data_IF_632342108496
#
_entry.id   IF_632342108496
#
_cell.length_a   1.000
_cell.length_b   1.000
_cell.length_c   1.000
_cell.angle_alpha   90.00
_cell.angle_beta   90.00
_cell.angle_gamma   90.00
#
_symmetry.space_group_name_H-M   'P 1'
#
loop_
_entity.id
_entity.type
_entity.pdbx_description
1 polymer ?
#
# COMPACT_ATOMS: atom_id res chain seq x y z
N UNK A 1 -14.31 10.11 -3.30
CA UNK A 1 -12.81 11.23 -4.03
C UNK A 1 -12.22 9.17 -4.08
N UNK A 2 -11.56 9.27 -5.27
CA UNK A 2 -10.87 7.96 -6.14
C UNK A 2 -9.11 7.87 -5.64
N UNK A 3 -8.82 7.10 -4.77
CA UNK A 3 -7.56 7.26 -4.45
C UNK A 3 -6.88 5.89 -5.11
N UNK A 4 -5.54 6.13 -6.20
CA UNK A 4 -4.97 4.87 -6.48
C UNK A 4 -3.93 4.65 -5.79
N UNK A 5 -3.73 3.57 -5.07
CA UNK A 5 -2.27 3.13 -4.47
C UNK A 5 -1.36 2.14 -5.31
N UNK A 6 -0.24 2.51 -5.88
CA UNK A 6 0.46 0.98 -6.58
C UNK A 6 1.59 0.88 -5.20
N UNK A 7 1.65 -0.71 -5.48
CA UNK A 7 2.58 -0.90 -4.47
C UNK A 7 3.38 -2.34 -5.50
N UNK A 8 4.89 -1.80 -5.36
CA UNK A 8 6.01 -3.08 -6.11
C UNK A 8 6.36 -4.14 -5.35
N UNK A 9 6.81 -5.28 -5.39
CA UNK A 9 7.41 -5.95 -4.59
C UNK A 9 8.15 -6.99 -5.25
N UNK A 10 9.04 -7.82 -4.90
CA UNK A 10 9.69 -8.97 -5.60
C UNK A 10 8.71 -9.64 -6.15
N UNK A 11 9.06 -10.36 -7.19
CA UNK A 11 8.44 -11.68 -8.08
C UNK A 11 7.72 -12.81 -7.25
N UNK A 12 6.25 -13.15 -7.37
CA UNK A 12 5.88 -14.08 -7.07
C UNK A 12 5.37 -13.66 -5.07
N UNK A 13 5.29 -12.45 -4.58
CA UNK A 13 4.73 -11.59 -3.53
C UNK A 13 3.99 -10.84 -3.45
N UNK A 14 3.26 -10.17 -4.29
CA UNK A 14 2.32 -9.36 -4.18
C UNK A 14 1.12 -9.79 -3.60
N UNK A 15 0.40 -10.70 -3.67
CA UNK A 15 -0.36 -11.42 -2.95
C UNK A 15 -0.15 -11.57 -1.50
N UNK A 16 0.85 -12.41 -0.96
CA UNK A 16 1.37 -12.15 0.48
C UNK A 16 1.58 -10.88 0.89
N UNK A 17 2.35 -9.71 0.01
CA UNK A 17 2.17 -8.35 0.75
C UNK A 17 1.11 -7.70 1.01
N UNK A 18 0.47 -7.96 0.07
CA UNK A 18 -1.04 -7.16 -0.02
C UNK A 18 -2.01 -7.51 1.39
N UNK A 19 -1.86 -8.29 1.84
CA UNK A 19 -2.42 -9.27 3.42
C UNK A 19 -1.96 -8.67 4.25
N UNK A 20 -0.49 -8.03 4.25
CA UNK A 20 0.18 -7.78 5.21
C UNK A 20 -0.10 -6.28 5.87
N UNK A 21 -0.09 -5.46 4.31
CA UNK A 21 -0.04 -3.98 4.45
C UNK A 21 -1.43 -3.48 4.30
N UNK A 22 -2.65 -4.51 3.53
CA UNK A 22 -3.71 -3.75 3.49
C UNK A 22 -4.21 -3.51 4.86
N UNK A 23 -4.37 -3.79 5.71
CA UNK A 23 -4.98 -3.42 6.81
C UNK A 23 -4.07 -2.27 7.77
N UNK A 24 -3.19 -2.19 7.31
CA UNK A 24 -1.64 -0.62 7.66
C UNK A 24 -2.76 0.13 7.13
N UNK A 25 -2.30 0.04 5.73
CA UNK A 25 -2.63 1.80 4.81
C UNK A 25 -4.08 1.95 4.61
N UNK A 26 -4.60 0.93 4.54
CA UNK A 26 -6.16 1.03 4.26
C UNK A 26 -7.54 0.85 5.02
N UNK A 27 -6.95 0.03 6.18
CA UNK A 27 -7.80 -0.04 7.17
C UNK A 27 -8.51 -1.76 7.00
N UNK A 28 -9.19 -2.19 8.11
CA UNK A 28 -10.11 -3.71 7.95
C UNK A 28 -11.39 -3.50 7.31
N UNK A 29 -11.81 -2.36 7.34
CA UNK A 29 -13.27 -2.37 6.74
C UNK A 29 -13.18 -1.25 5.80
N UNK A 30 -12.03 -0.82 4.75
CA UNK A 30 -12.02 0.17 3.58
C UNK A 30 -12.25 -0.78 2.38
N UNK A 31 -13.51 -0.64 1.60
CA UNK A 31 -13.93 -1.14 0.33
C UNK A 31 -13.06 -0.60 -0.62
N UNK A 32 -11.89 -1.30 -1.55
CA UNK A 32 -11.37 -1.09 -2.51
C UNK A 32 -11.42 -2.43 -3.58
N UNK A 33 -10.82 -1.84 -5.03
CA UNK A 33 -10.55 -2.60 -6.25
C UNK A 33 -9.36 -3.03 -6.04
N UNK A 34 -8.57 -4.43 -5.81
CA UNK A 34 -7.48 -4.98 -5.82
C UNK A 34 -6.91 -5.67 -7.55
N UNK A 35 -6.00 -5.33 -7.99
CA UNK A 35 -5.30 -5.22 -9.13
C UNK A 35 -4.14 -6.03 -8.71
N UNK A 36 -3.74 -6.87 -9.25
CA UNK A 36 -2.32 -7.32 -9.46
C UNK A 36 -1.92 -7.74 -10.52
N UNK A 37 -0.84 -8.49 -10.90
CA UNK A 37 0.06 -8.51 -12.21
C UNK A 37 0.20 -10.06 -12.61
N UNK A 38 0.37 -10.51 -13.57
CA UNK A 38 0.62 -12.05 -13.72
C UNK A 38 1.85 -12.29 -13.01
N UNK A 39 3.26 -11.39 -12.55
CA UNK A 39 4.02 -11.81 -12.33
C UNK A 39 4.02 -11.67 -10.56
N UNK A 40 2.87 -11.19 -10.17
CA UNK A 40 3.10 -11.23 -8.48
C UNK A 40 4.08 -10.45 -7.99
N UNK A 41 4.27 -9.18 -8.90
CA UNK A 41 5.42 -8.56 -8.33
C UNK A 41 4.64 -6.66 -7.92
N UNK A 42 3.51 -6.50 -8.22
CA UNK A 42 2.92 -5.05 -8.69
C UNK A 42 1.57 -5.20 -7.92
N UNK A 43 0.83 -4.61 -7.26
CA UNK A 43 -0.28 -4.23 -6.35
C UNK A 43 -0.69 -3.17 -6.90
N UNK A 44 -2.12 -2.90 -7.27
CA UNK A 44 -3.11 -1.53 -7.43
C UNK A 44 -4.10 -1.79 -6.48
N UNK A 45 -4.16 -0.50 -5.74
CA UNK A 45 -5.59 -0.55 -4.86
C UNK A 45 -6.28 0.50 -5.63
N UNK A 46 -7.27 0.74 -5.72
CA UNK A 46 -8.40 1.81 -6.09
C UNK A 46 -9.59 1.84 -5.29
N UNK A 47 -9.32 2.98 -4.58
CA UNK A 47 -10.64 3.23 -2.98
C UNK A 47 -10.75 4.06 -3.54
N UNK A 48 -12.40 4.25 -3.27
CA UNK A 48 -13.37 5.41 -3.48
C UNK A 48 -13.77 5.70 -1.98
N UNK A 49 -13.45 6.72 -1.68
CA UNK A 49 -13.35 7.39 -0.06
C UNK A 49 -13.90 8.90 0.22
N UNK A 50 -14.73 9.10 1.41
CA UNK A 50 -14.52 10.95 1.41
C UNK A 50 -12.97 11.31 1.32
N UNK A 51 -12.99 12.75 1.74
CA UNK A 51 -11.54 13.59 1.89
C UNK A 51 -10.60 13.36 3.30
N UNK A 52 -11.54 12.88 4.45
CA UNK A 52 -10.55 12.62 5.22
C UNK A 52 -10.23 11.41 5.81
N UNK A 53 -11.13 10.34 5.31
CA UNK A 53 -10.30 9.02 4.90
C UNK A 53 -9.69 9.04 3.77
N UNK A 54 -9.14 9.80 2.85
CA UNK A 54 -8.57 9.78 1.83
C UNK A 54 -6.85 10.35 2.17
N UNK A 55 -7.12 11.25 3.31
CA UNK A 55 -5.99 11.74 4.21
C UNK A 55 -4.85 10.69 4.76
N UNK A 56 -6.36 10.04 5.50
CA UNK A 56 -5.72 9.47 6.32
C UNK A 56 -4.44 8.05 5.96
N UNK A 57 -5.66 7.49 4.52
CA UNK A 57 -4.75 6.64 3.46
C UNK A 57 -3.10 7.33 2.98
N UNK A 58 -3.67 8.68 3.09
CA UNK A 58 -2.33 9.49 2.28
C UNK A 58 -0.92 9.13 3.48
N UNK A 59 -1.68 9.62 4.39
CA UNK A 59 -0.89 10.02 5.76
C UNK A 59 0.08 8.18 5.98
N UNK A 60 -1.17 7.00 5.98
CA UNK A 60 -0.25 5.84 6.14
C UNK A 60 0.41 5.65 5.12
N UNK A 61 0.62 5.64 4.05
CA UNK A 61 1.28 5.08 2.59
C UNK A 61 2.93 6.48 2.82
N UNK A 62 2.61 7.29 3.35
CA UNK A 62 3.96 8.24 3.57
C UNK A 62 4.89 7.76 5.13
N UNK A 63 3.86 6.98 6.25
CA UNK A 63 4.41 6.78 7.52
C UNK A 63 4.81 5.75 7.11
N UNK A 64 4.75 4.61 5.84
CA UNK A 64 5.34 3.18 5.37
C UNK A 64 6.54 3.47 4.93
N UNK A 65 6.32 4.55 3.61
CA UNK A 65 7.35 4.76 2.93
C UNK A 65 8.82 5.09 4.18
N UNK A 66 8.11 6.38 4.54
CA UNK A 66 9.43 6.72 5.82
C UNK A 66 9.86 5.65 6.64
N UNK A 67 8.57 4.69 6.89
CA UNK A 67 9.22 3.60 8.04
C UNK A 67 10.27 2.39 6.99
N UNK A 68 10.33 2.18 5.64
CA UNK A 68 10.69 1.57 4.85
C UNK A 68 12.08 2.57 4.37
N UNK A 69 12.00 3.78 4.38
CA UNK A 69 13.54 4.14 3.98
C UNK A 69 14.39 4.58 5.41
N UNK A 70 14.47 3.23 6.35
CA UNK A 70 15.19 3.46 7.52
C UNK A 70 14.77 4.56 9.10
N UNK A 71 13.85 5.04 8.87
CA UNK A 71 13.69 6.03 10.39
C UNK A 71 13.02 5.17 11.35
N UNK A 72 12.49 3.85 11.07
CA UNK A 72 12.03 3.61 12.39
C UNK A 72 13.01 3.00 13.29
N UNK A 73 14.58 3.20 13.11
CA UNK A 73 15.13 3.34 13.91
C UNK A 73 15.01 4.72 14.87
N UNK A 74 13.82 5.53 14.42
CA UNK A 74 13.93 6.70 15.50
C UNK A 74 12.51 6.15 16.36
N UNK A 75 12.25 6.46 17.83
CA UNK A 75 11.35 6.30 18.71
C UNK A 75 10.35 7.00 18.49
N UNK A 76 10.66 8.59 17.74
CA UNK A 76 9.29 9.08 17.29
C UNK A 76 8.23 8.68 16.26
N UNK A 77 8.87 8.12 15.20
CA UNK A 77 8.29 7.55 13.89
C UNK A 77 7.28 6.43 14.64
N UNK A 78 8.25 5.59 15.94
CA UNK A 78 7.35 4.36 16.47
C UNK A 78 6.01 5.20 17.23
N UNK A 79 5.99 5.98 17.32
CA UNK A 79 5.06 6.60 18.37
C UNK A 79 3.97 7.27 18.20
N UNK A 80 4.46 7.48 16.69
CA UNK A 80 3.21 8.70 15.72
C UNK A 80 2.40 7.34 14.96
N UNK A 81 3.25 6.30 14.81
CA UNK A 81 2.53 5.21 13.91
C UNK A 81 1.53 4.46 14.72
N UNK A 82 1.49 4.82 16.06
CA UNK A 82 0.87 3.79 17.14
C UNK A 82 0.22 2.14 16.79
N UNK A 83 1.67 1.82 16.63
CA UNK A 83 1.72 0.34 16.32
C UNK A 83 1.74 -0.71 17.15
N UNK A 84 1.11 -1.64 17.32
CA UNK A 84 1.81 -3.14 18.05
C UNK A 84 3.07 -3.27 18.04
N UNK A 85 3.68 -4.28 18.72
CA UNK A 85 5.08 -5.42 17.97
C UNK A 85 5.30 -5.99 17.38
N UNK A 86 3.55 -6.59 17.20
CA UNK A 86 3.52 -7.38 16.13
C UNK A 86 3.61 -6.87 14.36
N UNK A 87 2.74 -5.75 14.31
CA UNK A 87 2.57 -5.20 13.56
C UNK A 87 4.47 -5.08 12.57
N UNK A 88 4.93 -4.08 13.22
CA UNK A 88 6.53 -3.51 13.29
C UNK A 88 7.37 -5.58 12.80
N UNK A 89 6.91 -6.64 12.89
CA UNK A 89 7.89 -7.31 12.45
C UNK A 89 7.33 -7.82 11.02
N UNK A 90 5.93 -7.41 10.59
CA UNK A 90 5.85 -7.53 9.25
C UNK A 90 6.10 -6.11 8.93
N UNK A 91 6.48 -4.96 9.01
CA UNK A 91 7.05 -3.72 8.60
C UNK A 91 8.51 -4.60 8.19
N UNK A 92 8.83 -4.88 9.43
CA UNK A 92 10.61 -4.99 8.79
C UNK A 92 10.90 -5.97 7.80
N UNK A 93 9.90 -7.57 7.74
CA UNK A 93 10.27 -8.09 6.67
C UNK A 93 9.79 -8.23 5.46
N UNK A 94 8.75 -6.85 5.35
CA UNK A 94 8.51 -6.29 3.54
C UNK A 94 9.83 -4.88 3.54
N UNK A 95 10.36 -3.99 4.39
CA UNK A 95 11.43 -3.56 4.45
C UNK A 95 12.83 -4.58 3.44
N UNK A 96 12.65 -5.61 3.92
CA UNK A 96 13.87 -6.68 3.63
C UNK A 96 13.51 -7.06 1.98
N UNK A 97 12.26 -7.01 2.05
CA UNK A 97 11.59 -7.18 0.42
C UNK A 97 11.61 -6.33 -0.48
N UNK A 98 12.16 -5.12 0.34
CA UNK A 98 12.21 -4.17 -1.36
C UNK A 98 10.06 -3.30 -1.86
N UNK A 99 9.40 -3.45 -0.48
CA UNK A 99 8.49 -3.42 -1.38
C UNK A 99 8.13 -1.43 -1.50
N UNK A 100 7.99 -0.98 -2.37
CA UNK A 100 7.71 0.33 -2.55
C UNK A 100 6.06 0.74 -2.84
N UNK A 101 5.55 1.83 -2.50
CA UNK A 101 4.45 2.25 -2.32
C UNK A 101 4.54 3.64 -2.59
N UNK A 102 2.93 4.14 -3.94
CA UNK A 102 2.80 5.09 -3.82
C UNK A 102 1.67 5.26 -4.73
N UNK A 103 1.29 6.87 -4.13
CA UNK A 103 -0.36 7.13 -4.37
C UNK A 103 -0.22 8.21 -5.95
N UNK A 104 -1.18 7.45 -6.69
CA UNK A 104 -1.29 8.04 -7.92
C UNK A 104 -2.49 8.91 -7.81
N UNK A 105 -2.30 10.32 -7.85
CA UNK A 105 -3.15 11.06 -7.84
C UNK A 105 -3.48 11.82 -9.11
N UNK A 106 -4.59 10.69 -9.96
CA UNK A 106 -5.72 10.47 -10.83
C UNK A 106 -5.98 12.39 -11.25
N UNK A 107 -5.36 13.28 -12.14
CA UNK A 107 -6.40 13.99 -13.08
C UNK A 107 -6.14 13.58 -14.26
N UNK A 108 -5.59 12.72 -14.80
CA UNK A 108 -5.68 12.10 -16.08
C UNK A 108 -5.94 10.58 -15.79
N UNK A 109 -6.97 10.41 -16.79
CA UNK A 109 -6.92 8.90 -17.20
C UNK A 109 -5.63 8.14 -17.86
N UNK A 110 -4.40 8.67 -18.68
CA UNK A 110 -3.91 7.85 -19.39
C UNK A 110 -2.80 7.23 -18.83
N UNK A 111 -2.90 6.67 -17.49
CA UNK A 111 -2.38 6.12 -16.73
C UNK A 111 -3.09 4.69 -16.64
N UNK A 112 -3.58 4.57 -17.29
CA UNK A 112 -5.09 2.89 -17.41
C UNK A 112 -4.20 2.46 -18.47
N UNK A 113 -3.26 2.54 -19.52
CA UNK A 113 -2.63 1.97 -20.44
C UNK A 113 -1.62 0.56 -19.80
N UNK A 114 -1.21 0.75 -18.61
CA UNK A 114 -0.63 -0.73 -17.92
C UNK A 114 -1.34 -1.57 -17.42
N UNK A 115 -2.39 -0.82 -16.98
CA UNK A 115 -3.44 -1.87 -16.03
C UNK A 115 -4.25 -2.78 -16.82
N UNK A 116 -4.03 -3.13 -18.25
CA UNK A 116 -4.59 -3.80 -18.91
C UNK A 116 -4.23 -5.15 -19.03
N UNK A 117 -2.88 -5.36 -18.04
CA UNK A 117 -2.15 -6.98 -18.50
C UNK A 117 -2.24 -7.11 -16.50
N UNK A 118 -3.12 -6.22 -15.49
CA UNK A 118 -3.85 -7.07 -14.63
C UNK A 118 -5.14 -7.60 -13.94
N UNK A 119 -4.90 -9.29 -13.70
CA UNK A 119 -6.07 -9.59 -13.67
C UNK A 119 -6.52 -8.98 -12.51
N UNK A 120 -8.25 -8.23 -12.62
CA UNK A 120 -8.80 -7.99 -11.74
C UNK A 120 -9.36 -9.00 -10.75
N UNK A 121 -8.69 -9.15 -9.86
CA UNK A 121 -9.70 -10.35 -8.93
C UNK A 121 -11.02 -9.12 -7.96
N UNK A 122 -11.81 -9.41 -7.85
CA UNK A 122 -13.22 -8.93 -7.06
C UNK A 122 -13.37 -9.80 -5.75
N UNK A 123 -12.64 -9.16 -5.17
CA UNK A 123 -12.68 -9.33 -3.56
C UNK A 123 -13.10 -8.55 -2.42
#
# INVERSE_FOLDING_TARGET
MKLKILITTPKGQAQGTEKKIRPFILGLTSKHKLYVNKEDDKICWVVDTDINRAFKIQRNVLLYDKMVSGLLHNPMIRRAAKLKPEDFKVLDDMLRNQTKVEIIKTKDEGLLDGLEEMDSNPV
#
